data_IF_572841116727
#
_entry.id   IF_572841116727
#
_cell.length_a   1.000
_cell.length_b   1.000
_cell.length_c   1.000
_cell.angle_alpha   90.00
_cell.angle_beta   90.00
_cell.angle_gamma   90.00
#
_symmetry.space_group_name_H-M   'P 1'
#
loop_
_entity.id
_entity.type
_entity.pdbx_description
1 polymer ?
#
# COMPACT_ATOMS: atom_id res chain seq x y z
N UNK A 1 21.40 -32.91 -22.93
CA UNK A 1 20.91 -32.05 -23.24
C UNK A 1 19.44 -31.67 -23.03
N UNK A 2 19.02 -30.17 -21.60
CA UNK A 2 18.41 -29.84 -20.96
C UNK A 2 17.70 -28.92 -22.02
N UNK A 3 16.64 -29.05 -22.69
CA UNK A 3 16.51 -27.56 -23.46
C UNK A 3 15.73 -27.09 -22.07
N UNK A 4 16.05 -26.29 -21.23
CA UNK A 4 14.92 -24.95 -20.10
C UNK A 4 13.94 -24.55 -20.93
N UNK A 5 12.54 -25.11 -20.78
CA UNK A 5 11.86 -24.52 -21.05
C UNK A 5 11.57 -22.57 -21.15
N UNK A 6 11.70 -21.66 -22.18
CA UNK A 6 11.63 -20.42 -22.42
C UNK A 6 10.31 -19.10 -20.79
N UNK A 7 9.48 -20.80 -20.94
CA UNK A 7 8.54 -20.36 -19.90
C UNK A 7 8.43 -19.55 -18.62
N UNK A 8 9.58 -20.16 -17.71
CA UNK A 8 10.33 -20.04 -16.23
C UNK A 8 10.46 -18.99 -16.37
N UNK A 9 11.43 -18.26 -17.56
CA UNK A 9 12.32 -17.00 -17.63
C UNK A 9 11.22 -15.89 -17.60
N UNK A 10 9.92 -16.01 -17.73
CA UNK A 10 8.55 -14.90 -18.15
C UNK A 10 8.42 -14.73 -16.54
N UNK A 11 8.10 -15.87 -15.84
CA UNK A 11 7.48 -15.93 -14.97
C UNK A 11 8.07 -15.19 -13.83
N UNK A 12 9.50 -15.45 -13.67
CA UNK A 12 10.55 -14.84 -12.75
C UNK A 12 10.59 -13.90 -12.79
N UNK A 13 10.94 -12.96 -13.82
CA UNK A 13 10.82 -11.31 -14.19
C UNK A 13 9.46 -10.69 -14.12
N UNK A 14 8.26 -10.80 -14.13
CA UNK A 14 6.71 -10.51 -13.51
C UNK A 14 6.50 -10.59 -11.89
N UNK A 15 7.07 -11.29 -11.37
CA UNK A 15 6.89 -11.55 -9.61
C UNK A 15 6.92 -10.20 -8.92
N UNK A 16 8.05 -9.81 -9.40
CA UNK A 16 8.23 -8.31 -7.79
C UNK A 16 7.70 -7.29 -8.71
N UNK A 17 6.95 -7.33 -9.71
CA UNK A 17 5.93 -6.10 -10.03
C UNK A 17 4.56 -6.58 -9.60
N UNK A 18 4.17 -7.63 -9.12
CA UNK A 18 3.08 -7.85 -8.22
C UNK A 18 2.60 -7.58 -6.29
N UNK A 19 4.36 -7.37 -6.05
CA UNK A 19 4.46 -7.54 -4.76
C UNK A 19 3.75 -5.92 -4.48
N UNK A 20 3.98 -4.48 -5.30
CA UNK A 20 3.45 -3.40 -4.99
C UNK A 20 1.90 -3.29 -4.44
N UNK A 21 1.09 -3.71 -5.85
CA UNK A 21 -0.46 -3.87 -5.72
C UNK A 21 -1.09 -4.45 -4.96
N UNK A 22 -0.36 -5.54 -3.97
CA UNK A 22 -0.65 -6.59 -2.62
C UNK A 22 -0.82 -5.53 -1.56
N UNK A 23 0.56 -4.62 -1.62
CA UNK A 23 0.64 -3.79 -0.52
C UNK A 23 -0.45 -3.13 -0.48
N UNK A 24 -0.86 -2.13 -1.19
CA UNK A 24 -1.74 -1.15 -1.42
C UNK A 24 -2.99 -1.68 -1.00
N UNK A 25 -3.34 -2.73 -0.68
CA UNK A 25 -4.74 -3.34 -0.20
C UNK A 25 -4.96 -3.51 0.91
N UNK A 26 -4.16 -3.00 1.28
CA UNK A 26 -4.56 -2.99 3.02
C UNK A 26 -4.95 -1.66 4.15
N UNK A 27 -5.58 -1.17 3.31
CA UNK A 27 -6.03 0.16 3.58
C UNK A 27 -7.61 0.45 3.40
N UNK A 28 -7.81 0.76 4.31
CA UNK A 28 -9.83 1.15 3.92
C UNK A 28 -9.87 3.07 4.50
N UNK A 29 -10.41 3.70 3.44
CA UNK A 29 -10.85 5.13 4.12
C UNK A 29 -12.71 4.76 4.42
N UNK A 30 -12.57 5.26 5.96
CA UNK A 30 -14.40 5.27 6.16
C UNK A 30 -14.64 6.64 6.27
N UNK A 31 -16.23 7.23 5.80
CA UNK A 31 -16.30 8.16 6.05
C UNK A 31 -16.61 8.16 7.94
N UNK A 32 -16.67 9.18 8.38
CA UNK A 32 -16.33 9.61 9.95
C UNK A 32 -16.62 11.24 10.45
N UNK A 33 -17.31 11.64 11.41
CA UNK A 33 -17.42 12.73 11.61
C UNK A 33 -16.17 12.94 12.05
N UNK A 34 -16.00 14.88 11.83
CA UNK A 34 -14.83 15.35 12.45
C UNK A 34 -14.76 15.36 14.21
N UNK A 35 -15.61 15.70 14.76
CA UNK A 35 -15.56 15.46 16.07
C UNK A 35 -15.33 13.99 16.71
N UNK A 36 -15.45 12.64 16.13
CA UNK A 36 -15.48 11.71 16.10
C UNK A 36 -13.61 10.89 16.24
N UNK A 37 -13.17 11.80 15.38
CA UNK A 37 -11.57 11.35 14.63
C UNK A 37 -10.82 11.18 16.45
N UNK A 38 -9.84 10.45 16.41
CA UNK A 38 -9.25 10.43 17.57
C UNK A 38 -8.24 11.00 16.99
N UNK A 39 -7.12 11.38 18.30
CA UNK A 39 -5.78 11.56 18.05
C UNK A 39 -4.55 11.25 17.37
N UNK A 40 -3.88 11.23 16.53
CA UNK A 40 -2.97 10.97 15.58
C UNK A 40 -3.28 9.88 14.54
N UNK A 41 -4.53 10.01 14.11
CA UNK A 41 -5.39 9.38 13.26
C UNK A 41 -5.12 9.74 12.06
N UNK A 42 -4.76 9.19 11.00
CA UNK A 42 -4.57 9.66 9.75
C UNK A 42 -6.08 9.81 8.72
N UNK A 43 -6.04 10.97 8.18
CA UNK A 43 -7.09 11.30 8.00
C UNK A 43 -6.58 12.05 6.02
N UNK A 44 -8.45 11.71 5.27
CA UNK A 44 -8.46 12.71 4.67
C UNK A 44 -9.15 13.84 4.44
N UNK A 45 -9.04 14.50 4.60
CA UNK A 45 -9.73 15.68 4.12
C UNK A 45 -10.41 15.74 2.92
N UNK A 46 -11.32 16.01 2.83
CA UNK A 46 -11.99 16.84 1.09
C UNK A 46 -12.53 18.39 1.73
N UNK A 47 -11.80 19.36 1.33
CA UNK A 47 -12.60 20.87 1.24
C UNK A 47 -13.58 21.12 0.43
N UNK A 48 -14.15 22.49 1.20
CA UNK A 48 -15.21 22.91 0.00
C UNK A 48 -14.37 24.04 -0.75
N UNK A 49 -15.32 24.39 -1.55
CA UNK A 49 -14.54 25.54 -2.50
C UNK A 49 -14.36 26.49 -1.25
N UNK A 50 -15.14 27.39 -0.29
CA UNK A 50 -14.78 28.02 0.52
C UNK A 50 -13.71 28.21 1.14
N UNK A 51 -13.73 26.45 1.99
CA UNK A 51 -12.13 25.94 2.12
C UNK A 51 -11.26 26.14 1.85
N UNK A 52 -11.14 25.83 0.25
CA UNK A 52 -10.12 26.00 -0.48
C UNK A 52 -9.60 27.70 -0.55
N UNK A 53 -10.77 28.43 -0.62
CA UNK A 53 -10.26 29.66 -0.33
C UNK A 53 -9.91 29.98 0.83
N UNK A 54 -10.37 29.90 1.64
CA UNK A 54 -9.68 30.18 2.89
C UNK A 54 -8.26 29.66 3.01
N UNK A 55 -7.95 28.36 2.50
CA UNK A 55 -6.76 27.47 3.27
C UNK A 55 -5.28 28.55 1.87
N UNK A 56 -5.88 28.75 0.79
CA UNK A 56 -4.74 29.08 -0.18
C UNK A 56 -4.00 29.63 -0.04
N UNK A 57 -4.09 31.33 1.11
CA UNK A 57 -2.91 31.92 1.59
C UNK A 57 -2.27 30.96 2.38
N UNK A 58 -2.33 30.19 3.00
CA UNK A 58 -1.65 29.43 3.96
C UNK A 58 -1.22 28.29 3.08
N UNK A 59 -1.59 27.43 2.20
CA UNK A 59 -0.85 26.84 1.46
C UNK A 59 0.22 27.56 -0.08
N UNK A 60 -0.11 28.54 -0.31
CA UNK A 60 -0.09 29.06 -1.59
C UNK A 60 -0.65 28.42 -3.23
N UNK A 61 -1.59 27.85 -2.84
CA UNK A 61 -2.37 27.55 -3.69
C UNK A 61 -3.66 26.88 -2.88
N UNK A 62 -5.00 26.55 -4.59
CA UNK A 62 -6.06 26.12 -3.90
C UNK A 62 -5.95 24.45 -3.66
N UNK A 63 -6.66 24.07 -2.83
CA UNK A 63 -6.30 22.54 -2.11
C UNK A 63 -8.00 22.15 -2.37
N UNK A 64 -8.25 21.12 -3.21
CA UNK A 64 -9.53 19.61 -3.17
C UNK A 64 -9.27 18.98 -1.72
N UNK A 65 -7.96 18.70 -1.53
CA UNK A 65 -8.14 17.49 -0.43
C UNK A 65 -6.65 17.37 0.28
N UNK A 66 -6.36 16.95 1.37
CA UNK A 66 -5.09 16.87 1.67
C UNK A 66 -5.44 15.69 2.54
N UNK A 67 -4.22 14.82 2.70
CA UNK A 67 -3.94 13.49 3.87
C UNK A 67 -3.19 14.42 4.77
N UNK A 68 -3.38 13.87 6.03
CA UNK A 68 -2.97 14.76 7.46
C UNK A 68 -3.24 13.66 8.18
N UNK A 69 -1.87 13.92 9.41
CA UNK A 69 -2.52 13.48 10.39
C UNK A 69 -3.19 14.13 11.60
N UNK A 70 -4.37 14.01 12.23
CA UNK A 70 -5.01 14.61 13.04
C UNK A 70 -4.42 15.03 14.62
N UNK A 71 -3.93 16.40 15.16
CA UNK A 71 -2.81 16.44 16.19
C UNK A 71 -4.15 16.84 17.38
N UNK A 72 -5.32 17.53 16.96
CA UNK A 72 -6.23 18.13 17.97
C UNK A 72 -7.22 18.47 17.56
N UNK A 73 -8.22 18.30 18.13
CA UNK A 73 -9.30 19.62 17.61
C UNK A 73 -9.67 20.65 18.72
N UNK A 74 -9.61 21.37 18.36
CA UNK A 74 -10.22 22.68 19.17
C UNK A 74 -11.54 23.10 19.09
N UNK A 75 -12.23 22.11 20.24
CA UNK A 75 -13.49 22.72 20.29
C UNK A 75 -14.62 22.20 19.20
N UNK A 76 -15.70 22.63 18.59
CA UNK A 76 -16.36 22.05 17.77
C UNK A 76 -16.06 23.03 16.32
N UNK A 77 -14.95 23.93 16.62
CA UNK A 77 -14.46 25.00 15.49
C UNK A 77 -13.52 24.54 14.46
N UNK A 78 -12.46 24.39 15.11
CA UNK A 78 -11.14 24.25 14.63
C UNK A 78 -10.19 22.69 14.35
N UNK A 79 -10.22 21.86 13.23
CA UNK A 79 -9.37 20.82 13.19
C UNK A 79 -7.86 21.25 13.12
N UNK A 80 -6.91 20.94 14.04
CA UNK A 80 -5.67 21.29 13.82
C UNK A 80 -4.88 19.82 13.60
N UNK A 81 -4.38 19.95 12.13
CA UNK A 81 -3.91 18.42 11.60
C UNK A 81 -2.18 19.07 11.13
N UNK A 82 -1.83 18.01 10.70
CA UNK A 82 -0.27 17.79 9.94
C UNK A 82 -0.58 17.35 9.16
N UNK A 83 -0.80 18.21 7.74
CA UNK A 83 -0.82 17.35 6.11
C UNK A 83 0.56 17.25 6.06
N UNK A 84 0.31 15.49 5.48
CA UNK A 84 1.44 14.85 4.72
C UNK A 84 1.48 14.90 3.11
N UNK A 85 0.37 15.15 2.52
CA UNK A 85 0.24 15.29 1.15
C UNK A 85 -1.02 16.20 0.56
N UNK A 86 -1.04 16.84 -0.02
CA UNK A 86 -1.94 18.00 -0.50
C UNK A 86 -2.23 17.81 -1.78
N UNK A 87 -3.48 17.50 -2.27
CA UNK A 87 -4.21 17.61 -4.01
C UNK A 87 -4.83 18.74 -4.14
N UNK A 88 -4.10 19.66 -5.29
CA UNK A 88 -4.58 20.80 -5.51
C UNK A 88 -6.28 20.62 -6.43
N UNK A 89 -6.56 21.81 -6.67
CA UNK A 89 -7.41 21.58 -7.58
C UNK A 89 -7.29 20.96 -8.79
N UNK A 90 -6.23 21.16 -9.18
CA UNK A 90 -6.20 20.47 -10.52
C UNK A 90 -5.55 18.94 -10.76
N UNK A 91 -5.39 18.93 -9.66
CA UNK A 91 -5.17 17.31 -9.17
C UNK A 91 -3.88 16.96 -9.14
N UNK A 92 -2.71 17.69 -8.95
CA UNK A 92 -1.35 17.60 -8.54
C UNK A 92 -1.65 17.47 -7.22
N UNK A 93 -0.95 15.81 -6.78
CA UNK A 93 -0.30 15.87 -5.72
C UNK A 93 1.55 16.15 -5.04
N UNK A 94 1.25 17.09 -3.77
CA UNK A 94 2.66 17.33 -3.91
C UNK A 94 2.49 17.40 -1.89
N UNK A 95 3.60 16.97 -1.55
CA UNK A 95 4.12 16.48 -0.31
C UNK A 95 4.13 18.12 0.64
N UNK A 96 3.52 18.05 1.60
CA UNK A 96 3.90 19.17 2.80
C UNK A 96 4.56 19.44 3.35
N UNK A 97 5.28 20.64 3.43
CA UNK A 97 6.72 20.77 4.01
C UNK A 97 6.46 21.80 4.76
N UNK A 98 5.38 22.34 5.34
CA UNK A 98 5.11 23.72 6.33
C UNK A 98 4.75 22.98 7.36
N UNK A 99 4.74 23.63 8.55
CA UNK A 99 4.01 22.59 9.53
C UNK A 99 2.66 22.11 9.87
N UNK A 100 2.16 22.67 11.15
CA UNK A 100 1.09 22.36 11.69
C UNK A 100 -0.51 23.27 10.76
N UNK A 101 -0.99 22.69 9.99
CA UNK A 101 -2.34 23.48 9.82
C UNK A 101 -3.56 23.67 10.34
N UNK A 102 -4.28 24.95 10.91
CA UNK A 102 -5.23 24.89 11.68
C UNK A 102 -6.55 25.45 10.47
N UNK A 103 -7.70 24.21 10.46
CA UNK A 103 -8.72 24.11 9.52
C UNK A 103 -9.63 24.07 10.31
N UNK A 104 -11.10 25.42 9.66
CA UNK A 104 -12.17 25.58 10.55
C UNK A 104 -12.69 24.09 9.75
N UNK A 105 -13.86 23.68 11.32
CA UNK A 105 -14.43 22.64 10.66
C UNK A 105 -15.50 22.81 9.58
N UNK A 106 -15.94 24.24 9.06
CA UNK A 106 -16.93 24.41 7.65
C UNK A 106 -16.19 24.22 6.73
N UNK A 107 -14.75 24.31 6.77
CA UNK A 107 -14.26 24.15 5.59
C UNK A 107 -14.16 22.62 4.90
N UNK A 108 -14.27 22.09 5.79
CA UNK A 108 -14.17 20.26 5.12
C UNK A 108 -15.88 20.39 5.07
N UNK A 109 -15.81 19.48 3.87
CA UNK A 109 -16.74 18.76 3.51
C UNK A 109 -16.94 17.36 3.24
N UNK A 110 -15.59 16.90 3.83
CA UNK A 110 -15.73 15.10 4.22
C UNK A 110 -14.74 14.72 4.23
N UNK A 111 -14.86 14.32 5.98
CA UNK A 111 -13.97 13.51 6.20
C UNK A 111 -13.48 12.04 6.29
N UNK A 112 -12.41 11.58 6.02
CA UNK A 112 -12.38 9.91 5.54
C UNK A 112 -11.19 9.40 6.60
N UNK A 113 -11.04 8.28 7.38
CA UNK A 113 -10.24 7.98 8.54
C UNK A 113 -9.88 6.64 7.37
N UNK A 114 -8.21 6.99 7.66
CA UNK A 114 -7.75 5.74 7.23
C UNK A 114 -7.71 4.47 7.86
N UNK A 115 -8.07 3.58 7.75
CA UNK A 115 -8.39 2.01 8.68
C UNK A 115 -7.59 0.99 8.29
N UNK A 116 -6.49 0.38 8.58
CA UNK A 116 -6.08 -0.54 8.00
C UNK A 116 -7.59 -1.75 8.28
N UNK A 117 -7.43 -2.32 7.26
CA UNK A 117 -8.35 -3.28 6.79
C UNK A 117 -7.45 -5.02 7.35
N UNK A 118 -8.15 -4.95 8.44
CA UNK A 118 -7.25 -6.46 9.46
C UNK A 118 -8.03 -7.75 8.38
N UNK A 119 -9.28 -7.68 8.03
CA UNK A 119 -9.36 -9.40 7.04
C UNK A 119 -8.85 -9.13 5.93
N UNK A 120 -8.38 -8.09 5.05
CA UNK A 120 -8.11 -8.17 3.94
C UNK A 120 -6.31 -8.43 4.09
N UNK A 121 -5.33 -7.68 5.51
CA UNK A 121 -4.15 -7.75 5.63
C UNK A 121 -3.96 -9.36 6.15
N UNK A 122 -5.27 -10.09 6.54
CA UNK A 122 -5.21 -11.74 6.99
C UNK A 122 -4.78 -11.94 5.44
N UNK A 123 -5.68 -11.96 4.86
CA UNK A 123 -5.84 -12.96 3.36
C UNK A 123 -4.80 -13.15 2.75
N UNK A 124 -4.00 -11.16 2.43
CA UNK A 124 -2.78 -11.71 2.07
C UNK A 124 -1.77 -12.05 2.66
N UNK A 125 -1.48 -11.94 3.82
CA UNK A 125 -0.91 -12.91 4.53
C UNK A 125 -0.82 -14.21 4.20
N UNK A 126 -1.85 -14.95 4.64
CA UNK A 126 -2.12 -16.23 4.42
C UNK A 126 -1.55 -16.23 2.80
N UNK A 127 -2.06 -15.35 1.66
CA UNK A 127 -1.99 -16.03 0.69
C UNK A 127 -0.34 -15.99 0.16
N UNK A 128 0.33 -15.04 0.83
CA UNK A 128 2.06 -15.15 0.57
C UNK A 128 2.45 -16.29 1.23
N UNK A 129 2.51 -16.60 2.24
CA UNK A 129 2.47 -17.96 3.20
C UNK A 129 2.00 -19.20 2.35
N UNK A 130 1.07 -18.99 1.42
CA UNK A 130 0.44 -20.44 1.15
C UNK A 130 1.74 -20.71 -0.37
N UNK A 131 1.66 -19.75 -0.86
CA UNK A 131 2.69 -18.95 -2.45
C UNK A 131 3.77 -19.84 -1.55
N UNK A 132 4.27 -19.39 -0.48
CA UNK A 132 6.11 -19.84 -0.36
C UNK A 132 5.82 -20.96 0.24
N UNK A 133 5.10 -21.87 0.92
CA UNK A 133 5.01 -23.31 1.13
C UNK A 133 4.61 -24.21 0.48
N UNK A 134 3.86 -22.90 -1.24
CA UNK A 134 4.37 -23.98 -2.94
C UNK A 134 5.60 -24.48 -3.16
N UNK A 135 5.84 -23.35 -3.10
CA UNK A 135 6.81 -22.69 -3.85
C UNK A 135 8.71 -24.04 -2.94
N UNK A 136 8.30 -24.36 -1.65
CA UNK A 136 9.89 -24.97 -1.43
C UNK A 136 8.91 -26.62 -1.05
N UNK A 137 7.79 -26.87 -1.59
CA UNK A 137 7.36 -28.31 -1.62
C UNK A 137 8.08 -28.22 -3.31
N UNK A 138 7.61 -27.80 -4.01
CA UNK A 138 7.67 -27.28 -5.32
C UNK A 138 9.60 -27.85 -5.58
N UNK A 139 10.28 -27.05 -4.75
CA UNK A 139 11.73 -27.01 -4.84
C UNK A 139 12.33 -28.48 -4.35
N UNK A 140 11.23 -28.87 -3.29
CA UNK A 140 12.12 -30.53 -2.93
C UNK A 140 11.78 -31.44 -3.48
N UNK A 141 10.20 -31.25 -4.52
CA UNK A 141 9.94 -32.39 -5.01
C UNK A 141 11.11 -32.12 -6.18
N UNK A 142 11.62 -31.18 -6.54
CA UNK A 142 12.57 -31.11 -7.80
C UNK A 142 13.91 -31.47 -7.47
N UNK A 143 14.32 -31.48 -6.90
CA UNK A 143 15.83 -31.87 -6.39
C UNK A 143 15.68 -33.56 -5.66
N UNK A 144 14.58 -33.98 -5.59
CA UNK A 144 13.88 -36.03 -5.18
C UNK A 144 14.32 -36.81 -6.67
N UNK A 145 14.07 -35.76 -7.69
CA UNK A 145 13.83 -36.19 -8.62
C UNK A 145 14.94 -36.12 -9.72
N UNK A 146 16.26 -36.23 -9.49
CA UNK A 146 17.48 -35.69 -10.03
C UNK A 146 18.35 -36.91 -9.61
N UNK A 147 17.87 -37.82 -8.61
CA UNK A 147 19.21 -38.43 -8.03
C UNK A 147 19.13 -39.89 -8.66
N UNK A 148 18.46 -40.28 -9.69
CA UNK A 148 18.32 -41.61 -10.74
C UNK A 148 19.98 -41.41 -11.24
N UNK A 149 21.03 -41.27 -10.75
CA UNK A 149 22.02 -41.88 -11.73
C UNK A 149 22.09 -43.42 -12.07
N UNK A 150 21.85 -43.96 -12.96
CA UNK A 150 22.10 -45.32 -13.26
C UNK A 150 23.52 -45.61 -13.03
N UNK A 151 24.46 -46.11 -12.65
CA UNK A 151 25.51 -46.66 -12.02
C UNK A 151 25.67 -48.05 -13.59
N UNK A 152 26.21 -47.20 -14.37
CA UNK A 152 26.63 -48.33 -15.79
C UNK A 152 27.71 -48.96 -15.81
N UNK A 153 26.57 -50.37 -15.36
CA UNK A 153 28.01 -51.59 -15.61
C UNK A 153 28.57 -51.71 -16.93
N UNK A 154 30.17 -51.47 -16.66
CA UNK A 154 31.04 -51.04 -17.89
C UNK A 154 31.01 -52.82 -18.06
N UNK A 155 31.01 -52.66 -19.50
CA UNK A 155 30.88 -54.52 -20.07
C UNK A 155 32.66 -54.88 -20.01
N UNK A 156 32.86 -56.22 -19.43
CA UNK A 156 33.93 -56.57 -19.36
C UNK A 156 34.72 -56.87 -20.61
N UNK A 157 36.19 -56.51 -20.66
CA UNK A 157 36.91 -57.24 -21.27
C UNK A 157 37.28 -58.81 -21.50
N UNK A 158 36.72 -58.49 -23.04
CA UNK A 158 37.52 -60.21 -23.28
C UNK A 158 39.22 -60.36 -23.24
N UNK A 159 39.12 -61.34 -23.13
CA UNK A 159 41.09 -62.30 -23.28
C UNK A 159 41.57 -62.56 -24.53
#
# INVERSE_FOLDING_TARGET
>A
MYRSSPVWRLAIRRAPLLAPVLLGACFTYRPVAVATVPARAEVRLTLTTEGSRLLADAAGMRMASLDALVDRAEGDTVLVVRPLEVVSEQGDRLPWRQGQLAIPIRAIARTEQRLMDKGKSRGVAVGIASAFTGMVIYALRSIGRGGGATVGSGPGAPE
#
